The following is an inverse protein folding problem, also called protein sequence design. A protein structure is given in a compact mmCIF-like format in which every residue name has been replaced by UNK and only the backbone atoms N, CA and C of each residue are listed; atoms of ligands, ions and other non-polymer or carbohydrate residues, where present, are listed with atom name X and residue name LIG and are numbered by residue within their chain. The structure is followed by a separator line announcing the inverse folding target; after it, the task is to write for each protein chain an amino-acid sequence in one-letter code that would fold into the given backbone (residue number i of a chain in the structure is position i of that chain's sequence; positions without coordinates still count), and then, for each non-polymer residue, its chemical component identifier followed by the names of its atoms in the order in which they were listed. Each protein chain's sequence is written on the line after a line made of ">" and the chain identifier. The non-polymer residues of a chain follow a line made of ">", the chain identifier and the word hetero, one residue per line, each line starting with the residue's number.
data_IF_933899124255
#
_entry.id   IF_933899124255
#
_cell.length_a   1.000
_cell.length_b   1.000
_cell.length_c   1.000
_cell.angle_alpha   90.00
_cell.angle_beta   90.00
_cell.angle_gamma   90.00
#
_symmetry.space_group_name_H-M   'P 1'
#
loop_
_entity.id
_entity.type
_entity.pdbx_description
1 polymer ?
#
# COMPACT_ATOMS: atom_id res chain seq x y z
N UNK A 1 6.95 2.95 21.41
CA UNK A 1 7.71 2.23 21.70
C UNK A 1 8.60 3.42 19.78
N UNK A 2 9.45 4.67 20.51
CA UNK A 2 10.48 5.42 19.67
C UNK A 2 11.58 4.53 18.95
N UNK A 3 11.65 4.84 17.67
CA UNK A 3 13.41 3.83 17.06
C UNK A 3 14.40 4.41 17.59
N UNK A 4 15.39 3.93 17.52
CA UNK A 4 16.89 4.47 18.02
C UNK A 4 17.75 5.03 16.91
N UNK A 5 17.79 6.59 16.61
CA UNK A 5 18.55 6.51 15.64
C UNK A 5 19.76 6.72 15.19
N UNK A 6 20.29 5.87 14.66
CA UNK A 6 22.41 5.44 14.33
C UNK A 6 22.79 5.86 13.22
N UNK A 7 22.81 7.75 13.46
CA UNK A 7 23.14 8.35 12.21
C UNK A 7 24.69 8.06 12.25
N UNK A 8 25.36 7.45 13.26
CA UNK A 8 26.96 7.39 13.14
C UNK A 8 27.11 5.73 12.02
N UNK A 9 26.27 4.72 12.23
CA UNK A 9 26.15 3.74 11.17
C UNK A 9 26.76 4.11 9.84
N UNK A 10 27.89 3.69 9.37
CA UNK A 10 28.74 3.78 8.03
C UNK A 10 28.32 2.77 6.90
N UNK A 11 27.73 1.24 7.96
CA UNK A 11 27.58 0.32 7.54
C UNK A 11 26.00 0.13 6.92
N UNK A 12 25.77 -0.05 5.61
CA UNK A 12 24.48 0.34 5.20
C UNK A 12 23.66 -0.81 4.54
N UNK A 13 24.80 -1.80 4.53
CA UNK A 13 24.10 -3.28 3.75
C UNK A 13 22.96 -3.65 3.83
N UNK A 14 22.42 -3.63 5.52
CA UNK A 14 21.16 -4.29 5.84
C UNK A 14 20.48 -3.30 6.70
N UNK A 15 20.09 -1.97 6.24
CA UNK A 15 19.80 -0.69 6.68
C UNK A 15 17.87 -0.62 5.91
N UNK A 16 17.26 -1.16 6.88
CA UNK A 16 15.88 -1.10 6.29
C UNK A 16 15.75 0.36 5.71
N UNK A 17 14.69 0.34 4.48
CA UNK A 17 14.46 1.69 3.87
C UNK A 17 12.71 2.00 4.18
N UNK A 18 12.12 2.90 4.40
CA UNK A 18 11.15 2.97 5.00
C UNK A 18 10.61 4.56 4.42
N UNK A 19 9.14 4.46 3.71
CA UNK A 19 8.86 5.80 3.36
C UNK A 19 8.25 6.29 4.72
N UNK A 20 7.73 7.47 5.06
CA UNK A 20 7.54 8.00 5.85
C UNK A 20 7.08 9.76 5.42
N UNK A 21 6.37 10.17 6.64
CA UNK A 21 5.73 11.71 5.61
C UNK A 21 5.99 12.58 7.03
N UNK A 22 6.97 13.82 7.12
CA UNK A 22 7.15 14.74 8.42
C UNK A 22 5.63 15.46 8.52
N UNK A 23 5.48 15.40 9.73
CA UNK A 23 4.60 15.95 10.79
C UNK A 23 5.08 17.64 11.36
N UNK A 24 4.83 18.45 10.89
CA UNK A 24 5.92 20.07 11.50
C UNK A 24 4.63 20.83 11.63
N UNK A 25 4.74 22.07 12.35
CA UNK A 25 3.73 22.87 12.83
C UNK A 25 3.79 23.95 11.45
N UNK A 26 4.78 24.21 10.71
CA UNK A 26 5.03 24.64 9.19
C UNK A 26 4.40 23.69 8.26
N UNK A 27 3.80 22.88 8.56
CA UNK A 27 3.65 21.76 7.37
C UNK A 27 2.92 20.53 7.87
N UNK A 28 1.94 20.90 8.12
CA UNK A 28 1.20 19.96 8.90
C UNK A 28 0.70 18.49 7.66
N UNK A 29 0.24 17.70 8.12
CA UNK A 29 -0.03 16.62 6.90
C UNK A 29 -1.52 17.25 6.23
N UNK A 30 -1.73 16.66 4.94
CA UNK A 30 -2.71 17.05 4.13
C UNK A 30 -3.64 15.46 4.93
N UNK A 31 -5.49 15.80 5.20
CA UNK A 31 -6.06 14.86 5.08
C UNK A 31 -6.26 13.91 3.77
N UNK A 32 -6.54 13.19 3.38
CA UNK A 32 -6.52 12.45 2.29
C UNK A 32 -7.78 10.77 2.81
N UNK A 33 -7.96 10.57 1.51
CA UNK A 33 -8.95 9.60 1.58
C UNK A 33 -8.58 8.34 0.90
N UNK A 34 -7.89 7.25 1.74
CA UNK A 34 -7.03 6.00 0.62
C UNK A 34 -8.43 5.25 0.60
N UNK A 35 -8.06 4.65 -1.19
CA UNK A 35 -8.81 3.56 -1.49
C UNK A 35 -7.89 2.74 -1.81
N UNK A 36 -7.91 1.57 -1.63
CA UNK A 36 -7.45 0.39 -2.00
C UNK A 36 -8.02 -0.36 -2.73
N UNK A 37 -7.58 -0.16 -4.27
CA UNK A 37 -8.33 -1.26 -5.17
C UNK A 37 -7.74 -2.57 -5.36
N UNK A 38 -8.77 -3.82 -5.50
CA UNK A 38 -8.13 -4.97 -5.81
C UNK A 38 -8.19 -5.35 -7.34
N UNK A 39 -7.98 -6.50 -7.61
CA UNK A 39 -8.75 -7.09 -8.91
C UNK A 39 -9.75 -7.17 -8.49
N UNK A 40 -10.89 -6.65 -9.83
CA UNK A 40 -12.59 -6.04 -10.43
C UNK A 40 -12.72 -7.89 -10.21
N UNK A 41 -12.07 -8.98 -10.71
CA UNK A 41 -12.59 -10.17 -10.96
C UNK A 41 -11.13 -11.09 -9.91
N UNK A 42 -12.58 -11.93 -10.14
CA UNK A 42 -11.92 -13.03 -8.81
C UNK A 42 -10.67 -14.55 -9.43
N UNK A 43 -11.39 -14.21 -10.95
CA UNK A 43 -10.79 -15.20 -12.20
C UNK A 43 -10.01 -14.20 -13.02
N UNK A 44 -8.66 -14.75 -13.51
CA UNK A 44 -7.83 -13.71 -14.15
C UNK A 44 -8.03 -14.12 -15.52
N UNK A 45 -8.65 -15.11 -15.89
CA UNK A 45 -9.60 -15.42 -17.24
C UNK A 45 -10.33 -15.95 -17.65
N UNK A 46 -11.40 -15.25 -18.29
CA UNK A 46 -12.71 -16.20 -18.66
C UNK A 46 -12.71 -17.19 -19.50
N UNK A 47 -12.97 -18.55 -19.12
CA UNK A 47 -13.30 -19.50 -20.39
C UNK A 47 -14.83 -19.63 -21.19
N UNK A 48 -14.76 -20.27 -22.40
CA UNK A 48 -15.69 -20.24 -22.92
C UNK A 48 -17.11 -20.80 -22.15
N UNK A 49 -18.15 -20.38 -22.07
CA UNK A 49 -19.18 -21.05 -21.16
C UNK A 49 -18.66 -20.12 -19.75
N UNK A 50 -17.69 -19.53 -19.02
CA UNK A 50 -18.46 -18.74 -17.99
C UNK A 50 -19.26 -17.50 -18.09
N UNK A 51 -19.91 -17.52 -17.17
CA UNK A 51 -20.93 -16.20 -16.48
C UNK A 51 -20.07 -14.94 -15.73
N UNK A 52 -19.74 -13.79 -16.27
CA UNK A 52 -18.99 -12.67 -15.94
C UNK A 52 -19.39 -12.25 -14.61
N UNK A 53 -20.81 -12.15 -14.37
CA UNK A 53 -21.75 -11.89 -13.01
C UNK A 53 -20.92 -12.42 -11.83
N UNK A 54 -20.74 -13.82 -12.13
CA UNK A 54 -20.49 -14.97 -10.91
C UNK A 54 -18.70 -15.06 -10.46
N UNK A 55 -18.24 -13.78 -11.56
CA UNK A 55 -16.67 -13.96 -11.17
C UNK A 55 -16.39 -12.30 -10.65
N UNK A 56 -17.34 -11.08 -10.55
CA UNK A 56 -17.02 -10.63 -9.76
C UNK A 56 -16.52 -10.40 -8.96
N UNK A 57 -15.73 -9.85 -8.71
CA UNK A 57 -14.89 -9.17 -7.10
C UNK A 57 -15.88 -7.98 -6.55
N UNK A 58 -16.60 -8.33 -5.58
CA UNK A 58 -17.96 -7.24 -4.88
C UNK A 58 -16.64 -6.33 -3.63
N UNK A 59 -15.65 -7.27 -3.74
CA UNK A 59 -15.03 -6.71 -2.66
C UNK A 59 -13.57 -5.91 -3.19
N UNK A 60 -13.74 -5.40 -4.24
CA UNK A 60 -12.40 -5.08 -4.62
C UNK A 60 -11.88 -4.02 -4.65
N UNK A 61 -13.19 -3.00 -3.71
CA UNK A 61 -12.90 -1.35 -3.29
C UNK A 61 -12.64 -1.67 -1.53
#
# INVERSE_FOLDING_TARGET
>A
MEGETQLDNKDFKNTLKLTWLAETSQAPLTPVTCIHYDNIMTKAKLDEGDTFENFVNYASK
#
